data_IF_636081854811
#
_entry.id   IF_636081854811
#
_cell.length_a   1.000
_cell.length_b   1.000
_cell.length_c   1.000
_cell.angle_alpha   90.00
_cell.angle_beta   90.00
_cell.angle_gamma   90.00
#
_symmetry.space_group_name_H-M   'P 1'
#
loop_
_entity.id
_entity.type
_entity.pdbx_description
1 polymer ?
#
# COMPACT_ATOMS: atom_id res chain seq x y z
N UNK A 1 14.76 -15.14 16.89
CA UNK A 1 14.80 -12.97 16.90
C UNK A 1 15.98 -12.71 17.70
N UNK A 2 15.87 -13.07 18.82
CA UNK A 2 16.33 -12.90 20.46
C UNK A 2 17.92 -13.02 19.92
N UNK A 3 18.49 -13.77 18.91
CA UNK A 3 20.03 -13.73 18.72
C UNK A 3 20.27 -12.88 17.62
N UNK A 4 19.25 -12.45 16.73
CA UNK A 4 19.33 -11.24 15.74
C UNK A 4 19.94 -9.95 16.59
N UNK A 5 18.63 -9.83 17.59
CA UNK A 5 18.68 -8.50 18.27
C UNK A 5 20.45 -8.45 19.20
N UNK A 6 20.56 -9.38 19.76
CA UNK A 6 22.20 -9.54 20.80
C UNK A 6 23.55 -9.48 19.76
N UNK A 7 23.21 -10.25 18.69
CA UNK A 7 24.28 -10.45 18.23
C UNK A 7 24.37 -9.31 16.32
N UNK A 8 23.77 -8.70 15.87
CA UNK A 8 23.61 -8.14 14.77
C UNK A 8 23.93 -6.38 15.22
N UNK A 9 24.60 -5.89 14.88
CA UNK A 9 24.63 -4.22 14.48
C UNK A 9 23.34 -3.49 13.99
N UNK A 10 23.14 -2.40 15.40
CA UNK A 10 21.59 -1.61 14.43
C UNK A 10 22.38 -1.33 13.55
N UNK A 11 20.83 -1.49 12.18
CA UNK A 11 21.17 -0.56 10.98
C UNK A 11 20.24 0.52 11.02
N UNK A 12 20.53 1.80 10.65
CA UNK A 12 19.51 3.06 10.38
C UNK A 12 18.84 2.33 9.20
N UNK A 13 17.30 2.73 9.25
CA UNK A 13 16.56 2.68 7.94
C UNK A 13 15.70 3.87 7.93
N UNK A 14 14.89 4.33 7.10
CA UNK A 14 13.99 5.02 6.41
C UNK A 14 12.65 5.01 7.33
N UNK A 15 12.08 6.20 7.67
CA UNK A 15 10.77 6.30 7.70
C UNK A 15 9.93 7.24 6.95
N UNK A 16 8.82 6.98 6.75
CA UNK A 16 7.74 7.89 5.97
C UNK A 16 7.21 8.44 6.72
N UNK A 17 6.71 9.71 7.08
CA UNK A 17 5.88 10.96 7.80
C UNK A 17 5.02 11.24 6.48
N UNK A 18 3.70 10.98 6.97
CA UNK A 18 2.51 11.62 6.24
C UNK A 18 1.68 12.48 6.87
N UNK A 19 1.66 13.50 6.39
CA UNK A 19 0.59 14.89 7.75
C UNK A 19 1.45 15.42 8.91
N UNK A 20 2.34 14.68 9.05
CA UNK A 20 2.50 14.51 10.31
C UNK A 20 2.94 13.63 11.26
N UNK A 21 2.40 12.22 10.72
CA UNK A 21 2.14 10.78 11.10
C UNK A 21 3.14 9.93 10.97
N UNK A 22 4.43 9.49 11.77
CA UNK A 22 4.91 8.61 11.07
C UNK A 22 4.52 6.96 10.56
N UNK A 23 4.81 6.58 9.60
CA UNK A 23 4.96 5.25 9.04
C UNK A 23 6.19 4.59 8.79
N UNK A 24 6.34 2.80 8.80
CA UNK A 24 7.73 2.27 8.50
C UNK A 24 7.49 1.44 7.61
N UNK A 25 6.28 1.16 7.37
CA UNK A 25 6.40 -0.14 6.03
C UNK A 25 5.42 0.64 4.50
N UNK A 26 3.97 1.18 5.00
CA UNK A 26 3.32 1.06 3.95
C UNK A 26 2.06 2.35 3.99
N UNK A 27 2.17 3.46 3.07
CA UNK A 27 0.57 4.29 3.31
C UNK A 27 0.47 3.73 1.88
N UNK A 28 -0.92 3.47 2.08
CA UNK A 28 -2.27 2.99 1.21
C UNK A 28 -3.37 3.46 0.78
N UNK A 29 -3.84 3.82 -0.46
CA UNK A 29 -5.36 4.43 -0.54
C UNK A 29 -6.05 3.34 -1.53
N UNK A 30 -7.72 3.58 -2.01
CA UNK A 30 -8.07 3.01 -2.62
C UNK A 30 -8.87 1.18 -1.74
N UNK A 31 -8.62 0.20 -2.63
CA UNK A 31 -9.61 -0.75 -2.20
C UNK A 31 -9.09 -1.31 -1.45
N UNK A 32 -7.48 -1.26 -0.68
CA UNK A 32 -7.10 -1.55 0.51
C UNK A 32 -7.54 -0.78 1.69
N UNK A 33 -7.49 0.69 1.41
CA UNK A 33 -8.59 1.62 2.43
C UNK A 33 -9.55 0.86 3.01
N UNK A 34 -10.08 0.33 1.43
CA UNK A 34 -11.60 -0.16 1.99
C UNK A 34 -11.84 -1.31 3.04
N UNK A 35 -11.14 -2.20 2.26
CA UNK A 35 -11.14 -3.43 3.20
C UNK A 35 -10.25 -2.98 4.60
N UNK A 36 -9.45 -1.99 4.99
CA UNK A 36 -8.90 -1.83 6.62
C UNK A 36 -10.31 -1.75 7.03
N UNK A 37 -10.80 -0.47 6.23
CA UNK A 37 -11.84 0.19 6.89
C UNK A 37 -13.16 -1.09 7.23
N UNK A 38 -13.35 -1.78 6.81
CA UNK A 38 -14.40 -3.12 6.61
C UNK A 38 -14.02 -3.89 7.57
N UNK A 39 -12.75 -4.32 7.81
CA UNK A 39 -12.32 -5.09 8.74
C UNK A 39 -12.19 -4.02 10.11
N UNK A 40 -11.67 -3.26 10.20
CA UNK A 40 -11.78 -2.64 11.68
C UNK A 40 -13.14 -2.54 12.01
N UNK A 41 -14.29 -2.86 11.56
CA UNK A 41 -15.74 -2.84 11.39
C UNK A 41 -16.22 -3.93 12.05
N UNK A 42 -15.64 -4.92 11.74
CA UNK A 42 -16.09 -6.31 11.58
C UNK A 42 -15.49 -7.07 13.14
N UNK A 43 -16.35 -7.48 13.47
CA UNK A 43 -16.19 -8.12 15.21
C UNK A 43 -15.78 -9.74 14.78
N UNK A 44 -16.58 -10.28 13.58
CA UNK A 44 -16.35 -11.52 12.71
C UNK A 44 -15.98 -11.52 11.62
N UNK A 45 -15.19 -12.66 11.29
CA UNK A 45 -13.99 -13.41 11.76
C UNK A 45 -12.92 -12.81 12.53
N UNK A 46 -12.22 -13.46 13.14
CA UNK A 46 -10.99 -12.79 13.76
C UNK A 46 -9.66 -13.06 13.13
N UNK A 47 -8.76 -12.08 13.33
CA UNK A 47 -7.34 -12.31 12.77
C UNK A 47 -7.45 -12.25 11.38
N UNK A 48 -6.42 -13.08 10.65
CA UNK A 48 -6.40 -12.86 9.04
C UNK A 48 -7.73 -13.10 8.52
N UNK A 49 -8.21 -14.16 8.71
CA UNK A 49 -9.81 -14.20 8.02
C UNK A 49 -10.72 -13.09 7.98
N UNK A 50 -10.24 -11.83 8.76
CA UNK A 50 -11.06 -10.90 8.82
C UNK A 50 -11.12 -10.17 7.04
N UNK A 51 -9.76 -9.93 6.90
CA UNK A 51 -9.39 -9.36 5.52
C UNK A 51 -9.73 -10.05 4.34
N UNK A 52 -9.88 -11.39 4.96
CA UNK A 52 -10.43 -12.30 3.18
C UNK A 52 -11.71 -11.97 3.27
N UNK A 53 -12.59 -11.79 4.38
CA UNK A 53 -13.71 -11.83 4.47
C UNK A 53 -14.10 -10.53 3.90
N UNK A 54 -13.74 -8.97 4.15
CA UNK A 54 -13.44 -7.90 3.73
C UNK A 54 -13.13 -7.39 2.44
N UNK A 55 -11.95 -8.49 1.95
CA UNK A 55 -12.06 -8.15 0.36
C UNK A 55 -13.25 -8.91 -0.17
N UNK A 56 -13.80 -10.00 -0.03
CA UNK A 56 -15.08 -10.84 -0.59
C UNK A 56 -15.98 -9.64 -0.77
N UNK A 57 -16.20 -9.19 0.47
CA UNK A 57 -17.63 -8.34 0.42
C UNK A 57 -17.63 -7.36 -0.49
N UNK A 58 -15.98 -6.18 -0.30
CA UNK A 58 -15.90 -5.17 -1.08
C UNK A 58 -15.44 -5.16 -2.66
N UNK A 59 -14.48 -6.75 -2.47
CA UNK A 59 -14.36 -6.27 -4.38
C UNK A 59 -15.52 -5.86 -5.05
N UNK A 60 -16.79 -7.14 -5.09
CA UNK A 60 -17.60 -7.13 -5.88
C UNK A 60 -18.37 -5.28 -6.54
N UNK A 61 -18.04 -4.69 -5.36
CA UNK A 61 -18.64 -3.06 -4.98
C UNK A 61 -17.77 -2.17 -5.54
N UNK A 62 -16.45 -2.27 -5.52
CA UNK A 62 -15.74 -1.48 -5.47
C UNK A 62 -15.42 -1.25 -7.32
N UNK A 63 -15.01 0.35 -7.17
CA UNK A 63 -14.57 0.57 -8.98
C UNK A 63 -13.76 1.35 -8.19
N UNK A 64 -12.83 1.89 -9.31
CA UNK A 64 -11.45 2.17 -9.49
C UNK A 64 -11.63 3.81 -9.37
N UNK A 65 -11.15 4.34 -8.72
CA UNK A 65 -11.51 5.80 -8.59
C UNK A 65 -10.23 6.76 -9.22
N UNK A 66 -10.20 8.09 -10.02
CA UNK A 66 -9.45 9.06 -10.13
C UNK A 66 -8.70 9.27 -9.29
N UNK A 67 -7.15 9.29 -9.25
CA UNK A 67 -6.23 9.92 -8.57
C UNK A 67 -5.65 10.74 -9.78
N UNK A 68 -4.79 12.19 -8.86
CA UNK A 68 -3.61 13.03 -8.91
C UNK A 68 -2.72 12.57 -8.28
N UNK A 69 -1.47 11.86 -8.89
CA UNK A 69 -0.03 11.58 -7.62
C UNK A 69 0.89 12.57 -8.54
N UNK A 70 1.24 13.63 -7.44
CA UNK A 70 2.56 14.06 -7.61
C UNK A 70 3.73 13.19 -7.36
N UNK A 71 4.95 13.13 -7.93
CA UNK A 71 6.07 12.00 -7.41
C UNK A 71 7.30 13.16 -7.79
N UNK A 72 7.95 13.67 -6.51
CA UNK A 72 8.56 14.93 -6.83
C UNK A 72 8.08 15.85 -7.67
N UNK A 73 8.17 16.32 -8.64
CA UNK A 73 7.96 17.43 -9.73
C UNK A 73 7.50 16.74 -11.03
N UNK A 74 6.96 15.28 -11.38
CA UNK A 74 5.99 14.95 -12.15
C UNK A 74 4.46 14.08 -11.30
N UNK A 75 3.55 15.30 -11.83
CA UNK A 75 1.96 14.94 -11.67
C UNK A 75 1.78 13.77 -13.16
N UNK A 76 0.96 12.47 -12.20
CA UNK A 76 0.54 11.70 -13.04
C UNK A 76 -1.12 11.73 -12.70
N UNK A 77 -1.88 11.97 -13.46
CA UNK A 77 -3.39 11.67 -13.38
C UNK A 77 -3.70 10.16 -14.24
N UNK A 78 -4.35 9.87 -13.47
CA UNK A 78 -5.06 7.90 -13.72
C UNK A 78 -5.76 7.56 -13.37
N UNK A 79 -6.35 6.77 -13.86
CA UNK A 79 -7.23 5.42 -12.69
C UNK A 79 -6.85 4.49 -11.88
N UNK A 80 -7.03 4.39 -10.81
CA UNK A 80 -6.41 3.56 -10.33
C UNK A 80 -7.65 3.03 -9.29
N UNK A 81 -7.12 1.01 -9.12
CA UNK A 81 -7.83 0.21 -8.14
C UNK A 81 -7.41 0.52 -6.42
N UNK A 82 -6.00 1.09 -6.27
CA UNK A 82 -4.86 1.06 -5.48
C UNK A 82 -3.74 1.53 -5.73
N UNK A 83 -3.59 2.36 -4.37
CA UNK A 83 -1.64 3.42 -4.66
C UNK A 83 -1.51 2.88 -3.36
N UNK A 84 -0.25 2.38 -3.34
CA UNK A 84 0.65 1.58 -2.42
C UNK A 84 2.11 2.32 -2.38
N UNK A 85 2.35 3.49 -1.04
CA UNK A 85 3.83 4.33 -1.12
C UNK A 85 3.90 3.54 -0.10
N UNK A 86 5.17 2.63 -0.80
CA UNK A 86 5.95 1.92 -0.08
C UNK A 86 7.66 2.29 0.62
N UNK A 87 7.63 2.35 1.85
CA UNK A 87 9.14 2.11 2.39
C UNK A 87 9.64 1.13 2.37
N UNK A 88 9.04 -0.46 3.19
CA UNK A 88 9.37 -1.68 3.04
C UNK A 88 8.97 -2.36 1.90
N UNK A 89 9.65 -3.62 1.97
CA UNK A 89 8.98 -4.23 0.78
C UNK A 89 7.96 -5.10 1.04
N UNK A 90 6.91 -5.25 2.47
CA UNK A 90 5.81 -6.40 2.77
C UNK A 90 5.33 -5.19 3.68
N UNK A 91 3.94 -5.84 3.48
CA UNK A 91 3.05 -5.40 4.52
C UNK A 91 2.31 -6.74 4.97
N UNK A 92 1.40 -6.46 5.98
CA UNK A 92 -0.53 -7.12 5.98
C UNK A 92 -0.09 -8.52 5.72
N UNK A 93 0.76 -9.56 6.50
CA UNK A 93 0.52 -10.85 6.89
C UNK A 93 1.97 -11.14 5.66
N UNK A 94 2.58 -10.72 5.18
CA UNK A 94 3.72 -10.88 4.26
C UNK A 94 3.32 -10.49 2.71
N UNK A 95 2.66 -9.96 2.46
CA UNK A 95 2.27 -9.36 0.84
C UNK A 95 3.44 -8.49 0.94
N UNK A 96 4.26 -9.08 -0.54
CA UNK A 96 5.57 -7.86 -1.06
C UNK A 96 5.13 -7.32 -2.05
N UNK A 97 4.72 -6.40 -1.37
CA UNK A 97 3.70 -5.67 -2.26
C UNK A 97 4.91 -4.63 -3.32
N UNK A 98 6.31 -3.89 -2.99
CA UNK A 98 6.74 -3.54 -3.78
C UNK A 98 8.45 -4.46 -3.20
N UNK A 99 8.27 -5.81 -3.79
CA UNK A 99 9.35 -6.52 -3.40
C UNK A 99 11.17 -6.51 -3.60
N UNK A 100 11.10 -5.00 -4.09
CA UNK A 100 12.48 -4.46 -4.94
C UNK A 100 12.95 -3.24 -3.85
N UNK A 101 11.79 -2.62 -2.91
CA UNK A 101 11.72 -1.70 -1.88
C UNK A 101 13.02 -1.92 -1.26
N UNK A 102 13.96 -0.51 -0.54
CA UNK A 102 14.80 -0.56 -0.28
C UNK A 102 14.69 0.23 0.96
N UNK A 103 14.81 0.00 2.44
CA UNK A 103 14.45 0.46 3.58
C UNK A 103 15.34 1.39 4.37
N UNK A 104 16.80 1.81 3.25
CA UNK A 104 17.56 2.21 3.69
C UNK A 104 18.15 3.37 2.33
N UNK A 105 17.26 3.62 1.51
CA UNK A 105 17.93 4.29 0.16
C UNK A 105 17.14 5.73 0.12
N UNK A 106 16.28 5.95 0.93
CA UNK A 106 15.47 7.21 1.35
C UNK A 106 15.08 7.83 -0.29
N UNK A 107 13.86 6.37 -0.30
CA UNK A 107 12.90 6.79 -1.45
C UNK A 107 11.89 5.60 -0.97
N UNK A 108 10.72 6.21 -1.99
CA UNK A 108 9.50 5.16 -1.69
C UNK A 108 9.23 4.34 -2.91
N UNK A 109 8.69 3.27 -2.99
CA UNK A 109 8.27 2.45 -4.08
C UNK A 109 7.35 2.71 -4.14
N UNK A 110 6.42 3.46 -5.27
CA UNK A 110 4.94 3.97 -5.34
C UNK A 110 4.40 2.99 -6.64
N UNK A 111 3.83 1.74 -5.66
CA UNK A 111 2.90 0.87 -6.71
C UNK A 111 1.70 1.69 -7.38
N UNK A 112 1.09 1.60 -8.49
CA UNK A 112 -0.62 1.78 -8.94
C UNK A 112 -1.08 0.39 -9.92
N UNK A 113 -1.89 0.25 -9.04
CA UNK A 113 -2.57 -0.93 -9.97
C UNK A 113 -3.61 -0.50 -10.47
N UNK A 114 -3.42 -0.38 -11.82
CA UNK A 114 -4.42 0.39 -12.72
C UNK A 114 -5.75 -0.38 -12.76
N UNK A 115 -6.66 -0.39 -13.40
CA UNK A 115 -7.88 -0.61 -13.41
C UNK A 115 -8.08 -1.99 -13.72
N UNK A 116 -7.78 -3.52 -13.46
CA UNK A 116 -8.55 -4.77 -14.05
C UNK A 116 -9.99 -4.94 -13.79
N UNK A 117 -10.32 -6.34 -14.86
CA UNK A 117 -11.34 -6.74 -13.95
C UNK A 117 -11.79 -7.45 -12.68
N UNK A 118 -12.74 -7.78 -12.17
CA UNK A 118 -12.53 -8.69 -10.31
C UNK A 118 -12.31 -9.79 -10.78
N UNK A 119 -12.23 -10.57 -11.87
CA UNK A 119 -11.36 -11.84 -12.00
C UNK A 119 -10.26 -12.32 -12.60
N UNK A 120 -9.62 -10.85 -12.76
CA UNK A 120 -8.63 -11.21 -13.25
C UNK A 120 -7.71 -10.29 -11.45
N UNK A 121 -8.08 -9.41 -10.79
CA UNK A 121 -7.69 -9.14 -9.54
C UNK A 121 -7.66 -10.35 -8.57
N UNK A 122 -8.92 -11.08 -8.65
CA UNK A 122 -8.62 -12.42 -8.11
C UNK A 122 -7.47 -13.41 -8.42
N UNK A 123 -7.46 -13.41 -9.45
CA UNK A 123 -6.37 -14.73 -10.26
C UNK A 123 -4.87 -13.72 -9.91
N UNK A 124 -4.34 -12.42 -9.79
CA UNK A 124 -3.06 -11.43 -9.54
C UNK A 124 -2.93 -11.55 -8.26
N UNK A 125 -4.03 -11.41 -7.61
CA UNK A 125 -3.98 -11.20 -6.07
C UNK A 125 -3.00 -12.12 -4.72
N UNK A 126 -3.42 -13.49 -5.64
CA UNK A 126 -2.23 -14.61 -4.32
C UNK A 126 -0.68 -14.35 -5.04
N UNK A 127 -0.71 -13.69 -6.13
CA UNK A 127 0.79 -13.29 -6.70
C UNK A 127 1.42 -12.29 -5.97
N UNK A 128 0.77 -11.72 -4.87
CA UNK A 128 1.31 -10.63 -3.95
C UNK A 128 2.24 -11.08 -3.18
N UNK A 129 2.08 -12.67 -2.33
CA UNK A 129 2.65 -12.73 -1.48
C UNK A 129 3.94 -13.98 -1.80
N UNK A 130 4.36 -13.29 -3.54
CA UNK A 130 5.54 -14.18 -4.06
C UNK A 130 6.29 -13.23 -5.12
N UNK A 131 5.96 -11.90 -4.47
CA UNK A 131 6.14 -10.40 -5.01
C UNK A 131 6.43 -10.62 -6.92
N UNK A 132 5.66 -11.87 -7.15
CA UNK A 132 5.62 -12.06 -8.81
C UNK A 132 4.08 -11.60 -9.84
N UNK A 133 3.19 -10.27 -8.92
CA UNK A 133 2.04 -9.34 -9.42
C UNK A 133 2.93 -8.11 -9.88
N UNK A 134 4.18 -7.43 -9.69
CA UNK A 134 4.72 -6.33 -10.21
C UNK A 134 5.40 -7.30 -11.82
N UNK A 135 5.15 -8.27 -11.96
CA UNK A 135 5.11 -8.47 -13.54
C UNK A 135 3.50 -8.57 -14.47
N UNK A 136 2.84 -8.06 -13.88
CA UNK A 136 1.32 -7.58 -14.87
C UNK A 136 1.44 -6.47 -15.29
N UNK A 137 0.79 -6.44 -16.39
CA UNK A 137 0.87 -4.86 -16.93
C UNK A 137 -0.44 -3.48 -16.54
N UNK A 138 -0.70 -4.32 -15.76
CA UNK A 138 -1.90 -3.17 -14.78
C UNK A 138 -0.87 -2.55 -13.31
N UNK A 139 0.11 -3.01 -13.50
CA UNK A 139 0.96 -2.80 -12.05
C UNK A 139 2.47 -1.85 -12.22
N UNK A 140 2.26 -0.25 -11.95
CA UNK A 140 3.63 0.08 -12.61
C UNK A 140 3.84 0.64 -10.89
N UNK A 141 5.08 0.41 -10.77
CA UNK A 141 5.85 1.25 -9.63
C UNK A 141 7.13 2.05 -10.43
N UNK A 142 6.90 3.22 -9.40
CA UNK A 142 8.17 4.45 -9.71
C UNK A 142 8.73 4.73 -7.94
N UNK A 143 9.62 5.07 -8.28
CA UNK A 143 10.77 5.58 -7.04
C UNK A 143 10.42 7.14 -7.03
N UNK A 144 9.99 7.82 -5.77
CA UNK A 144 10.07 8.95 -5.27
C UNK A 144 10.29 9.13 -3.86
N UNK A 145 10.76 10.76 -3.75
CA UNK A 145 11.25 11.04 -2.22
C UNK A 145 9.87 11.82 -1.99
N UNK A 146 9.42 12.14 -2.67
CA UNK A 146 8.20 12.65 -2.00
C UNK A 146 6.78 12.53 -3.04
N UNK A 147 5.97 12.29 -2.67
CA UNK A 147 3.91 11.46 -2.99
C UNK A 147 2.88 12.67 -2.25
N UNK A 148 2.66 13.04 -3.10
CA UNK A 148 1.56 13.95 -2.82
C UNK A 148 0.41 13.09 -3.36
N UNK A 149 -0.78 13.01 -3.25
CA UNK A 149 -2.18 11.64 -3.47
C UNK A 149 -3.17 11.96 -3.53
N UNK A 150 -3.86 12.89 -4.48
CA UNK A 150 -5.41 13.98 -4.54
C UNK A 150 -6.28 12.67 -4.76
N UNK A 151 -7.56 12.81 -4.57
CA UNK A 151 -8.67 11.25 -4.75
C UNK A 151 -9.75 11.74 -3.93
N UNK A 152 -11.14 11.21 -4.17
CA UNK A 152 -12.07 10.90 -3.08
C UNK A 152 -11.83 9.81 -2.65
N UNK A 153 -10.70 9.20 -1.53
CA UNK A 153 -10.73 8.43 -0.82
C UNK A 153 -9.98 8.69 0.54
N UNK A 154 -9.82 7.70 1.38
CA UNK A 154 -9.10 7.57 2.62
C UNK A 154 -7.58 6.98 2.25
N UNK A 155 -6.78 7.34 3.44
CA UNK A 155 -5.18 6.54 3.32
C UNK A 155 -5.41 5.95 4.65
N UNK A 156 -4.57 5.37 4.49
CA UNK A 156 -4.56 4.22 5.90
C UNK A 156 -2.56 3.91 5.76
N UNK A 157 -1.99 3.99 6.75
CA UNK A 157 -0.84 4.05 6.93
C UNK A 157 -0.44 2.82 8.11
N UNK A 158 0.52 1.78 8.17
CA UNK A 158 0.64 0.62 8.73
C UNK A 158 -0.86 0.25 9.51
N UNK A 159 -1.43 0.51 8.21
CA UNK A 159 -3.08 -0.35 9.20
C UNK A 159 -3.96 0.77 9.90
N UNK A 160 -3.40 1.91 10.65
CA UNK A 160 -3.83 2.87 11.41
C UNK A 160 -4.57 4.07 9.39
N UNK A 161 -5.79 4.53 10.32
CA UNK A 161 -6.49 5.73 9.32
C UNK A 161 -5.56 6.68 9.90
N UNK A 162 -4.60 7.38 8.60
CA UNK A 162 -4.51 8.81 8.29
C UNK A 162 -5.88 9.69 8.15
N UNK A 163 -6.50 9.59 6.88
CA UNK A 163 -7.80 10.89 6.95
C UNK A 163 -8.12 10.34 5.11
N UNK A 164 -8.51 11.31 4.94
CA UNK A 164 -8.89 11.37 3.80
C UNK A 164 -7.56 12.54 2.91
N UNK A 165 -8.03 11.95 1.30
CA UNK A 165 -7.32 12.55 0.83
C UNK A 165 -7.46 14.13 0.20
N UNK A 166 -6.71 14.93 0.27
CA UNK A 166 -5.53 14.55 -0.25
C UNK A 166 -4.36 14.66 0.91
N UNK A 167 -3.17 13.59 0.95
CA UNK A 167 -2.19 13.64 1.99
C UNK A 167 -0.76 13.91 1.20
N UNK A 168 0.37 14.23 1.70
CA UNK A 168 1.79 14.59 1.08
C UNK A 168 2.12 13.76 2.04
N UNK A 169 3.36 12.73 1.16
CA UNK A 169 3.97 12.10 1.82
C UNK A 169 5.89 12.24 1.74
N UNK A 170 6.47 11.85 2.66
CA UNK A 170 8.00 12.71 2.50
C UNK A 170 8.93 10.86 3.06
N UNK A 171 9.58 10.62 2.35
CA UNK A 171 10.78 9.74 2.87
C UNK A 171 12.03 10.95 3.22
#
# INVERSE_FOLDING_TARGET
>A
QLEAITTRPPTSVDLGLVDGEWFAAILSTGFDSLVNEKANKMSWPKGPMKYNAAIAIELPRFRPRHYEITLDERTISTEAMLIAVSNGRSYGGGMLVCPDADVADGLFDVMVLHPVSKLEFIKVFPRVFKGTHITHPAVEIVRSKRVRITSDAVAYADGERIGHLPVNAEC
#
